data_IF_018655996786
#
_entry.id   IF_018655996786
#
_cell.length_a   1.000
_cell.length_b   1.000
_cell.length_c   1.000
_cell.angle_alpha   90.00
_cell.angle_beta   90.00
_cell.angle_gamma   90.00
#
_symmetry.space_group_name_H-M   'P 1'
#
loop_
_entity.id
_entity.type
_entity.pdbx_description
1 polymer ?
#
# COMPACT_ATOMS: atom_id res chain seq x y z
N UNK A 1 11.26 2.77 -0.65
CA UNK A 1 9.38 3.50 0.12
C UNK A 1 8.63 2.69 -1.02
N UNK A 2 7.48 2.13 -0.57
CA UNK A 2 6.31 1.79 -1.64
C UNK A 2 5.42 2.58 -1.77
N UNK A 3 4.99 3.15 -2.66
CA UNK A 3 4.01 4.04 -3.48
C UNK A 3 2.84 3.51 -4.27
N UNK A 4 2.14 3.16 -3.91
CA UNK A 4 0.77 3.04 -4.66
C UNK A 4 -0.56 3.56 -5.14
N UNK A 5 -0.82 3.89 -6.12
CA UNK A 5 -1.42 5.11 -6.67
C UNK A 5 -3.01 4.59 -7.72
N UNK A 6 -4.25 4.91 -6.83
CA UNK A 6 -5.33 4.54 -7.61
C UNK A 6 -6.12 5.97 -7.97
N UNK A 7 -6.71 5.64 -9.49
CA UNK A 7 -7.40 6.73 -9.95
C UNK A 7 -8.72 5.96 -10.48
N UNK A 8 -9.73 6.95 -10.48
CA UNK A 8 -11.13 6.64 -10.92
C UNK A 8 -11.83 7.68 -11.53
N UNK A 9 -12.60 7.75 -12.01
CA UNK A 9 -13.27 8.65 -13.17
C UNK A 9 -14.48 8.63 -13.18
N UNK A 10 -14.81 8.66 -11.50
CA UNK A 10 -16.10 8.58 -10.74
C UNK A 10 -16.62 10.45 -11.08
N UNK A 11 -17.44 10.14 -9.88
CA UNK A 11 -18.51 11.71 -9.23
C UNK A 11 -17.87 12.20 -8.88
N UNK A 12 -16.34 12.02 -8.07
CA UNK A 12 -15.63 12.31 -7.22
C UNK A 12 -16.24 13.01 -5.87
N UNK A 13 -15.56 13.55 -5.34
CA UNK A 13 -15.77 14.00 -3.95
C UNK A 13 -15.94 15.31 -3.57
N UNK A 14 -17.03 16.02 -2.63
CA UNK A 14 -17.01 17.22 -2.71
C UNK A 14 -15.33 18.06 -1.60
N UNK A 15 -14.93 19.14 -1.27
CA UNK A 15 -14.01 19.50 -0.61
C UNK A 15 -14.52 19.01 1.06
N UNK A 16 -16.03 19.80 0.88
CA UNK A 16 -16.21 19.43 2.76
C UNK A 16 -16.29 18.31 3.09
N UNK A 17 -16.04 17.28 2.17
CA UNK A 17 -16.22 15.56 2.49
C UNK A 17 -15.48 15.30 2.68
N UNK A 18 -14.03 15.66 2.04
CA UNK A 18 -12.56 15.01 2.32
C UNK A 18 -12.29 14.53 3.41
N UNK A 19 -12.59 15.30 4.39
CA UNK A 19 -12.62 15.52 5.81
C UNK A 19 -13.20 13.87 6.40
N UNK A 20 -14.06 14.47 5.81
CA UNK A 20 -15.32 13.18 6.79
C UNK A 20 -15.58 11.65 6.20
N UNK A 21 -14.71 11.29 5.05
CA UNK A 21 -14.65 10.38 4.02
C UNK A 21 -14.04 9.40 5.00
N UNK A 22 -13.28 9.29 5.81
CA UNK A 22 -12.38 8.37 6.65
C UNK A 22 -13.40 8.39 7.76
N UNK A 23 -14.16 9.14 8.25
CA UNK A 23 -15.12 8.57 9.08
C UNK A 23 -15.94 7.27 9.07
N UNK A 24 -16.50 6.09 10.31
CA UNK A 24 -17.08 5.04 10.09
C UNK A 24 -18.26 5.87 10.12
N UNK A 25 -19.11 4.71 9.10
CA UNK A 25 -20.37 5.34 8.55
C UNK A 25 -20.56 6.13 7.51
N UNK A 26 -19.92 7.24 7.40
CA UNK A 26 -19.77 8.25 6.78
C UNK A 26 -19.76 7.96 5.16
N UNK A 27 -20.76 8.62 4.70
CA UNK A 27 -21.62 8.16 3.36
C UNK A 27 -22.25 9.45 2.94
N UNK A 28 -21.34 10.11 1.23
CA UNK A 28 -21.82 10.96 0.96
C UNK A 28 -23.28 11.16 0.37
N UNK A 29 -24.37 11.67 1.01
CA UNK A 29 -25.91 11.54 0.91
C UNK A 29 -26.04 11.65 -1.01
N UNK A 30 -26.30 10.33 -1.74
CA UNK A 30 -26.78 10.18 -2.63
C UNK A 30 -27.81 11.03 -3.42
N UNK A 31 -28.38 12.12 -4.23
CA UNK A 31 -29.27 12.88 -4.21
C UNK A 31 -30.03 12.36 -5.64
N UNK A 32 -29.55 11.25 -5.97
CA UNK A 32 -30.43 10.69 -7.13
C UNK A 32 -30.19 9.25 -6.82
N UNK A 33 -30.21 8.69 -5.45
CA UNK A 33 -31.01 6.86 -5.33
C UNK A 33 -30.30 6.06 -6.29
N UNK A 34 -28.99 6.03 -6.33
CA UNK A 34 -28.44 4.83 -7.32
C UNK A 34 -27.85 3.93 -5.88
N UNK A 35 -28.21 2.14 -6.46
CA UNK A 35 -27.69 1.19 -4.90
C UNK A 35 -26.41 1.48 -4.44
N UNK A 36 -26.48 2.16 -2.58
CA UNK A 36 -25.66 1.83 -1.95
C UNK A 36 -25.05 0.61 -2.32
N UNK A 37 -23.70 0.81 -2.38
CA UNK A 37 -22.44 -0.16 -2.02
C UNK A 37 -21.81 -0.05 -0.63
N UNK A 38 -21.70 -0.23 0.21
CA UNK A 38 -21.54 -0.25 1.50
C UNK A 38 -21.88 0.00 2.37
N UNK A 39 -21.47 0.10 3.95
CA UNK A 39 -21.71 0.87 5.30
C UNK A 39 -21.23 1.83 5.38
N UNK A 40 -19.95 2.55 4.10
CA UNK A 40 -19.47 3.64 4.97
C UNK A 40 -18.36 3.58 5.97
N UNK A 41 -17.76 1.88 5.41
CA UNK A 41 -16.68 1.47 6.55
C UNK A 41 -15.65 1.08 6.20
N UNK A 42 -15.15 1.16 4.51
CA UNK A 42 -13.69 0.71 3.99
C UNK A 42 -12.68 1.24 4.14
N UNK A 43 -13.00 3.14 4.10
CA UNK A 43 -12.09 4.25 4.00
C UNK A 43 -11.73 4.01 5.47
N UNK A 44 -12.34 3.95 5.88
CA UNK A 44 -12.03 4.00 7.79
C UNK A 44 -10.59 2.73 8.22
N UNK A 45 -11.64 1.94 7.56
CA UNK A 45 -10.57 0.63 7.84
C UNK A 45 -9.24 0.36 6.88
N UNK A 46 -9.57 1.02 5.80
CA UNK A 46 -8.26 1.48 5.25
C UNK A 46 -6.96 2.54 5.81
N UNK A 47 -7.64 3.11 6.43
CA UNK A 47 -6.59 4.55 7.14
C UNK A 47 -6.10 3.76 8.81
N UNK A 48 -7.06 3.17 9.16
CA UNK A 48 -6.29 2.62 10.16
C UNK A 48 -5.12 1.59 9.75
N UNK A 49 -5.35 0.28 8.41
CA UNK A 49 -4.21 -0.43 7.99
C UNK A 49 -3.44 0.10 7.33
N UNK A 50 -3.45 1.13 7.21
CA UNK A 50 -2.41 2.00 6.83
C UNK A 50 -1.22 2.15 7.48
N UNK A 51 -1.82 2.95 8.79
CA UNK A 51 -1.30 3.88 9.87
C UNK A 51 -0.69 2.44 10.90
N UNK A 52 -1.51 1.22 11.19
CA UNK A 52 -0.70 0.18 11.32
C UNK A 52 0.81 -0.35 10.51
N UNK A 53 0.57 0.05 9.54
CA UNK A 53 1.99 -0.19 8.58
C UNK A 53 2.94 0.86 8.58
N UNK A 54 2.92 2.17 9.76
CA UNK A 54 3.71 3.17 9.52
C UNK A 54 3.21 3.94 8.24
N UNK A 55 2.41 3.49 7.52
CA UNK A 55 2.45 4.23 5.90
C UNK A 55 1.06 5.61 5.95
N UNK A 56 1.23 6.44 5.10
CA UNK A 56 0.27 7.36 4.75
C UNK A 56 -0.72 6.98 4.02
N UNK A 57 -1.80 7.94 3.90
CA UNK A 57 -3.07 8.17 2.92
C UNK A 57 -3.34 9.23 2.68
N UNK A 58 -3.43 9.76 0.75
CA UNK A 58 -4.06 10.92 0.61
C UNK A 58 -4.78 10.74 -0.56
N UNK A 59 -5.77 11.68 -0.32
CA UNK A 59 -6.90 11.68 -2.07
C UNK A 59 -6.78 13.20 -1.80
N UNK A 60 -7.16 12.96 -3.50
CA UNK A 60 -7.26 14.09 -4.15
C UNK A 60 -8.49 13.85 -4.84
N UNK A 61 -9.48 15.11 -4.90
CA UNK A 61 -10.72 14.35 -5.42
C UNK A 61 -11.30 15.92 -6.32
N UNK A 62 -12.08 15.88 -6.91
CA UNK A 62 -12.71 16.80 -7.35
C UNK A 62 -14.43 16.90 -8.08
N UNK A 63 -15.58 17.39 -7.65
CA UNK A 63 -16.79 16.81 -8.25
C UNK A 63 -16.44 17.05 -9.84
N UNK A 64 -17.37 15.96 -10.59
CA UNK A 64 -17.05 15.68 -11.74
C UNK A 64 -15.76 15.24 -12.37
N UNK A 65 -15.09 14.91 -11.72
CA UNK A 65 -13.40 15.09 -12.13
C UNK A 65 -12.61 13.41 -11.59
N UNK A 66 -13.18 12.83 -10.91
CA UNK A 66 -12.75 11.39 -10.28
C UNK A 66 -12.09 11.66 -9.16
N UNK A 67 -11.46 11.03 -8.73
CA UNK A 67 -10.60 10.78 -7.53
C UNK A 67 -9.40 10.32 -7.54
N UNK A 68 -8.55 10.44 -7.22
CA UNK A 68 -7.08 9.82 -6.69
C UNK A 68 -6.60 9.55 -5.32
N UNK A 69 -6.44 8.16 -4.99
CA UNK A 69 -5.94 8.02 -4.03
C UNK A 69 -4.59 7.35 -3.92
N UNK A 70 -3.24 7.55 -2.87
CA UNK A 70 -1.98 7.55 -2.74
C UNK A 70 -1.44 6.96 -1.71
N UNK A 71 -0.91 6.01 -1.86
CA UNK A 71 -0.26 5.26 -0.06
C UNK A 71 0.70 5.32 -0.45
N UNK A 72 1.81 5.77 0.62
CA UNK A 72 2.49 5.44 0.94
C UNK A 72 3.41 4.43 2.26
N UNK A 73 4.14 3.92 2.46
CA UNK A 73 4.76 2.39 3.12
C UNK A 73 6.21 3.02 3.14
N UNK A 74 6.75 3.13 4.32
CA UNK A 74 8.12 2.99 5.00
C UNK A 74 9.04 2.50 3.91
N UNK A 75 10.22 2.15 3.48
CA UNK A 75 11.13 1.68 2.72
C UNK A 75 11.67 0.15 3.70
N UNK A 76 10.78 -1.05 3.96
CA UNK A 76 11.40 -1.89 3.87
C UNK A 76 11.30 -3.31 3.50
N UNK A 77 12.52 -3.18 2.84
CA UNK A 77 12.76 -4.47 2.21
C UNK A 77 12.86 -5.68 2.82
N UNK A 78 11.77 -6.76 2.72
CA UNK A 78 11.91 -7.57 3.76
C UNK A 78 13.50 -8.28 2.89
N UNK A 79 14.11 -8.99 3.54
CA UNK A 79 15.49 -9.31 3.27
C UNK A 79 14.16 -10.77 3.19
N UNK A 80 14.61 -11.83 2.03
CA UNK A 80 14.41 -12.53 2.06
C UNK A 80 15.28 -13.84 3.35
N UNK A 81 14.11 -13.94 4.08
CA UNK A 81 14.69 -15.38 5.27
C UNK A 81 15.10 -16.31 4.80
N UNK A 82 16.14 -16.54 4.30
CA UNK A 82 16.66 -18.03 4.10
C UNK A 82 15.66 -18.80 5.30
N UNK A 83 15.60 -20.00 4.82
CA UNK A 83 15.22 -21.44 5.83
C UNK A 83 16.47 -21.18 6.69
N UNK A 84 15.72 -21.64 7.82
CA UNK A 84 17.29 -21.30 8.80
C UNK A 84 18.48 -22.56 8.83
N UNK A 85 17.45 -23.87 8.14
CA UNK A 85 18.39 -24.69 7.74
C UNK A 85 19.29 -24.69 6.42
N UNK A 86 18.87 -23.57 5.34
CA UNK A 86 20.31 -23.35 4.40
C UNK A 86 21.12 -21.92 4.87
N UNK A 87 20.40 -21.25 5.78
CA UNK A 87 21.47 -20.37 6.31
C UNK A 87 22.89 -20.64 6.87
N UNK A 88 22.79 -21.75 7.63
CA UNK A 88 24.04 -22.63 7.57
C UNK A 88 25.15 -23.29 6.43
N UNK A 89 24.34 -23.48 5.93
CA UNK A 89 25.33 -23.97 4.56
C UNK A 89 26.13 -22.69 3.92
N UNK A 90 25.50 -21.36 3.73
CA UNK A 90 26.73 -20.10 3.53
C UNK A 90 27.57 -20.07 4.27
N UNK A 91 27.06 -20.13 5.71
CA UNK A 91 28.21 -19.90 6.60
C UNK A 91 29.17 -20.66 6.89
N UNK A 92 29.41 -21.84 6.70
CA UNK A 92 30.34 -22.55 6.57
C UNK A 92 30.75 -23.09 4.95
N UNK A 93 30.58 -22.33 4.06
CA UNK A 93 31.06 -22.36 2.85
C UNK A 93 32.53 -22.56 2.48
N UNK A 94 33.50 -23.27 2.08
CA UNK A 94 34.58 -23.05 2.12
C UNK A 94 35.24 -22.23 1.45
N UNK A 95 35.93 -20.71 1.31
CA UNK A 95 36.77 -20.68 1.06
C UNK A 95 37.62 -20.74 -0.01
N UNK A 96 37.09 -21.66 -0.84
CA UNK A 96 37.88 -21.90 -2.11
C UNK A 96 37.87 -21.60 -3.50
N UNK A 97 37.95 -20.98 -4.22
CA UNK A 97 38.44 -20.88 -6.12
C UNK A 97 39.74 -20.60 -6.19
N UNK A 98 40.78 -20.69 -5.60
CA UNK A 98 42.05 -20.15 -5.62
C UNK A 98 42.89 -21.28 -6.80
N UNK A 99 41.89 -20.95 -8.37
CA UNK A 99 42.24 -21.74 -9.71
C UNK A 99 43.93 -21.49 -10.21
N UNK A 100 44.44 -21.66 -9.45
CA UNK A 100 46.17 -22.28 -9.44
C UNK A 100 45.74 -23.13 -10.60
N UNK A 101 45.91 -22.36 -12.28
CA UNK A 101 46.50 -22.97 -13.13
C UNK A 101 48.11 -23.14 -13.51
N UNK A 102 47.99 -25.02 -13.01
CA UNK A 102 49.33 -25.24 -13.47
C UNK A 102 48.90 -25.81 -15.13
N UNK A 103 49.59 -24.94 -15.63
CA UNK A 103 50.39 -25.61 -17.01
C UNK A 103 51.39 -25.80 -17.17
N UNK A 104 51.82 -26.87 -17.31
CA UNK A 104 53.04 -27.82 -18.03
C UNK A 104 54.25 -27.81 -17.20
#
# INVERSE_FOLDING_TARGET
MGKITIQDSGVGIAADDLEQIFRPFFDTADPHGAARIGQGLGLAIVQELIQQHEGSITIASAVDHGTTITIQFPGSVRQPRLPEHLSALLVNAPSSAGLHGSTR
#
